data_IF_300823653342
#
_entry.id   IF_300823653342
#
_cell.length_a   1.000
_cell.length_b   1.000
_cell.length_c   1.000
_cell.angle_alpha   90.00
_cell.angle_beta   90.00
_cell.angle_gamma   90.00
#
_symmetry.space_group_name_H-M   'P 1'
#
loop_
_entity.id
_entity.type
_entity.pdbx_description
1 polymer ?
#
# COMPACT_ATOMS: atom_id res chain seq x y z
N UNK A 1 37.53 28.45 8.60
CA UNK A 1 38.86 28.66 7.43
C UNK A 1 38.03 28.62 5.81
N UNK A 2 37.95 29.30 5.34
CA UNK A 2 36.90 28.96 3.65
C UNK A 2 37.65 28.15 2.87
N UNK A 3 37.26 27.26 1.78
CA UNK A 3 38.16 27.21 0.54
C UNK A 3 37.04 26.60 -0.31
N UNK A 4 36.83 27.44 -0.98
CA UNK A 4 35.65 27.26 -2.16
C UNK A 4 36.87 26.91 -3.27
N UNK A 5 36.43 26.01 -3.82
CA UNK A 5 37.05 25.54 -5.66
C UNK A 5 35.80 25.99 -6.19
N UNK A 6 36.70 27.25 -7.18
CA UNK A 6 35.89 27.74 -8.73
C UNK A 6 37.70 27.15 -9.36
N UNK A 7 36.89 26.27 -10.60
CA UNK A 7 38.24 26.36 -11.58
C UNK A 7 37.03 25.95 -12.68
N UNK A 8 36.37 27.39 -13.88
CA UNK A 8 36.47 27.29 -15.39
C UNK A 8 35.56 26.35 -16.05
N UNK A 9 34.92 26.81 -17.02
CA UNK A 9 35.01 27.43 -18.17
C UNK A 9 35.60 26.45 -19.38
N UNK A 10 34.65 26.08 -20.47
CA UNK A 10 34.73 26.80 -21.05
C UNK A 10 34.02 26.13 -22.53
N UNK A 11 33.82 26.63 -23.36
CA UNK A 11 33.42 26.43 -25.19
C UNK A 11 31.86 26.02 -24.80
N UNK A 12 31.30 26.32 -25.73
CA UNK A 12 30.93 27.13 -26.75
C UNK A 12 30.01 26.38 -28.41
N UNK A 13 29.82 27.42 -28.86
CA UNK A 13 29.59 27.24 -30.22
C UNK A 13 28.18 25.98 -30.90
N UNK A 14 27.26 27.21 -31.61
CA UNK A 14 26.60 27.08 -33.14
C UNK A 14 25.11 26.98 -33.11
N UNK A 15 24.40 28.07 -33.53
CA UNK A 15 24.82 28.64 -35.18
C UNK A 15 23.77 29.89 -34.96
N UNK A 16 24.23 30.93 -35.21
CA UNK A 16 22.91 32.10 -35.99
C UNK A 16 23.29 31.56 -38.01
N UNK A 17 22.04 31.53 -38.32
CA UNK A 17 21.41 32.05 -39.62
C UNK A 17 20.16 32.03 -39.54
N UNK A 18 19.70 33.17 -39.78
CA UNK A 18 19.40 34.38 -40.99
C UNK A 18 18.36 33.97 -41.45
N UNK A 19 17.21 34.89 -41.41
CA UNK A 19 16.68 35.74 -42.30
C UNK A 19 16.06 37.06 -42.09
N UNK A 20 16.48 38.00 -41.66
CA UNK A 20 16.17 39.03 -43.15
C UNK A 20 14.66 40.05 -42.95
N UNK A 21 14.88 41.22 -42.69
CA UNK A 21 14.11 42.02 -42.59
C UNK A 21 13.15 42.58 -43.80
N UNK A 22 11.80 42.63 -43.43
CA UNK A 22 10.79 43.15 -43.69
C UNK A 22 9.72 43.55 -43.19
N UNK A 23 9.59 45.07 -43.34
CA UNK A 23 8.95 46.10 -42.92
C UNK A 23 7.30 45.83 -43.05
N UNK A 24 6.30 46.15 -42.66
CA UNK A 24 4.78 46.13 -42.78
C UNK A 24 3.79 46.23 -41.29
N UNK A 25 3.48 46.97 -41.25
CA UNK A 25 2.58 47.30 -40.78
C UNK A 25 1.10 46.00 -41.29
N UNK A 26 0.21 45.37 -40.04
CA UNK A 26 -1.13 45.59 -40.21
C UNK A 26 -1.23 44.19 -38.58
N UNK A 27 -2.44 45.24 -37.82
CA UNK A 27 -2.59 44.48 -36.79
C UNK A 27 -3.81 43.30 -37.49
N UNK A 28 -3.08 41.78 -36.57
CA UNK A 28 -4.27 40.98 -36.00
C UNK A 28 -3.74 40.28 -34.76
N UNK A 29 -4.70 40.75 -33.64
CA UNK A 29 -4.63 40.09 -32.09
C UNK A 29 -4.48 38.69 -32.92
N UNK A 30 -2.92 37.98 -32.03
CA UNK A 30 -3.23 36.90 -31.89
C UNK A 30 -2.84 36.56 -30.55
N UNK A 31 -4.61 35.96 -30.14
CA UNK A 31 -4.39 35.35 -28.71
C UNK A 31 -3.13 34.02 -28.50
N UNK A 32 -2.57 34.29 -27.43
CA UNK A 32 -1.10 33.05 -27.49
C UNK A 32 -1.98 31.65 -27.24
N UNK A 33 -1.15 30.83 -27.94
CA UNK A 33 -1.59 29.40 -28.09
C UNK A 33 -1.80 29.08 -26.69
N UNK A 34 -2.97 27.63 -26.95
CA UNK A 34 -2.79 27.25 -25.08
C UNK A 34 -1.44 26.52 -24.56
N UNK A 35 -1.01 26.29 -23.99
CA UNK A 35 0.56 25.65 -23.30
C UNK A 35 -0.09 24.43 -23.50
N UNK A 36 1.00 23.58 -24.09
CA UNK A 36 0.63 22.03 -24.34
C UNK A 36 0.07 21.78 -22.63
N UNK A 37 -0.78 21.18 -22.35
CA UNK A 37 -1.33 20.31 -21.17
C UNK A 37 -0.26 19.50 -20.75
N UNK A 38 0.53 19.96 -19.53
CA UNK A 38 1.70 19.51 -18.85
C UNK A 38 0.82 18.00 -18.52
N UNK A 39 1.15 16.72 -19.36
CA UNK A 39 0.90 15.73 -18.57
C UNK A 39 1.02 15.35 -17.10
N UNK A 40 0.45 15.42 -16.66
CA UNK A 40 1.09 15.36 -14.77
C UNK A 40 1.32 13.65 -15.16
N UNK A 41 2.87 13.73 -15.16
CA UNK A 41 2.91 12.05 -14.28
C UNK A 41 2.39 11.64 -13.47
N UNK A 42 1.30 11.06 -13.08
CA UNK A 42 1.40 10.40 -12.42
C UNK A 42 2.35 9.39 -11.58
N UNK A 43 3.21 10.42 -10.93
CA UNK A 43 4.18 9.78 -9.54
C UNK A 43 3.70 8.69 -9.22
N UNK A 44 3.99 7.64 -9.49
CA UNK A 44 3.06 5.65 -8.65
C UNK A 44 3.22 6.06 -7.51
N UNK A 45 3.23 7.12 -6.36
CA UNK A 45 3.54 6.97 -4.94
C UNK A 45 2.90 5.53 -4.34
N UNK A 46 4.27 4.51 -4.34
CA UNK A 46 4.07 3.39 -3.59
C UNK A 46 3.21 3.94 -1.99
N UNK A 47 2.24 2.84 -1.59
CA UNK A 47 1.54 3.46 -0.42
C UNK A 47 2.91 2.83 0.64
N UNK A 48 3.04 3.89 1.84
CA UNK A 48 3.91 3.83 3.13
C UNK A 48 3.95 2.81 3.62
N UNK A 49 5.46 2.05 3.27
CA UNK A 49 5.46 0.73 4.38
C UNK A 49 5.05 0.90 5.67
N UNK A 50 4.75 0.04 6.55
CA UNK A 50 4.90 0.52 8.39
C UNK A 50 6.01 -0.92 8.99
N UNK A 51 6.21 -0.40 9.84
CA UNK A 51 7.15 -1.05 10.77
C UNK A 51 6.42 -2.21 10.95
N UNK A 52 5.37 -2.90 10.99
CA UNK A 52 4.13 -4.69 11.14
C UNK A 52 3.60 -4.65 9.54
N UNK A 53 3.93 -4.14 8.56
CA UNK A 53 3.22 -4.32 7.61
C UNK A 53 3.29 -3.85 6.43
N UNK A 54 3.50 -4.65 5.11
CA UNK A 54 3.86 -4.21 3.91
C UNK A 54 2.86 -4.28 2.63
N UNK A 55 2.78 -3.55 1.80
CA UNK A 55 2.19 -4.28 0.47
C UNK A 55 2.52 -5.44 -0.56
N UNK A 56 1.56 -6.12 -0.90
CA UNK A 56 2.49 -7.48 -1.49
C UNK A 56 3.37 -6.66 -2.92
N UNK A 57 4.60 -7.65 -3.09
CA UNK A 57 4.75 -7.08 -4.60
C UNK A 57 4.33 -7.21 -5.97
N UNK A 58 2.84 -7.25 -5.81
CA UNK A 58 2.05 -7.50 -6.97
C UNK A 58 1.45 -5.80 -7.10
N UNK A 59 1.07 -5.55 -5.79
CA UNK A 59 0.02 -3.88 -6.07
C UNK A 59 1.32 -3.16 -7.11
N UNK A 60 0.89 -2.47 -7.80
CA UNK A 60 1.52 -1.48 -8.69
C UNK A 60 0.45 -0.58 -9.08
N UNK A 61 -0.67 -0.41 -8.16
CA UNK A 61 -1.53 0.72 -8.75
C UNK A 61 -2.04 0.91 -6.93
N UNK A 62 -1.78 2.04 -6.26
CA UNK A 62 -1.93 2.32 -4.87
C UNK A 62 -2.98 2.61 -4.50
N UNK A 63 -3.68 3.26 -5.46
CA UNK A 63 -5.43 3.92 -6.14
C UNK A 63 -5.85 3.26 -5.81
N UNK A 64 -5.87 1.61 -5.92
CA UNK A 64 -7.04 0.73 -6.03
C UNK A 64 -6.80 -0.39 -4.71
N UNK A 65 -5.94 0.64 -3.29
CA UNK A 65 -6.07 0.28 -2.07
C UNK A 65 -6.38 1.44 -1.29
N UNK A 66 -7.39 0.75 -0.26
CA UNK A 66 -7.54 2.03 1.01
C UNK A 66 -6.45 2.24 1.54
N UNK A 67 -6.77 3.80 1.68
CA UNK A 67 -5.75 4.63 2.24
C UNK A 67 -5.32 3.75 4.17
N UNK A 68 -4.08 3.80 4.31
CA UNK A 68 -3.85 3.29 5.71
C UNK A 68 -3.67 4.27 6.64
N UNK A 69 -4.49 4.72 7.66
CA UNK A 69 -4.06 6.24 8.48
C UNK A 69 -3.58 6.14 9.55
N UNK A 70 -3.13 6.48 9.90
CA UNK A 70 -2.38 6.84 11.57
C UNK A 70 -2.99 6.07 12.58
N UNK A 71 -4.24 5.93 12.65
CA UNK A 71 -5.12 5.27 13.86
C UNK A 71 -5.11 3.58 13.43
N UNK A 72 -5.44 3.41 11.88
CA UNK A 72 -5.11 1.80 11.76
C UNK A 72 -3.77 1.74 11.93
N UNK A 73 -2.70 2.14 11.64
CA UNK A 73 -1.23 2.30 12.07
C UNK A 73 -1.02 1.41 13.46
N UNK A 74 -1.78 2.11 14.05
CA UNK A 74 -1.93 1.86 15.73
C UNK A 74 -2.53 0.40 16.16
N UNK A 75 -3.10 0.14 15.53
CA UNK A 75 -4.15 -1.10 15.90
C UNK A 75 -3.22 -2.26 14.91
N UNK A 76 -2.63 -1.93 13.99
CA UNK A 76 -1.17 -3.03 13.31
C UNK A 76 -0.60 -3.11 14.53
N UNK A 77 0.39 -2.14 14.47
CA UNK A 77 1.46 -2.49 15.57
C UNK A 77 1.03 -2.94 16.77
N UNK A 78 -0.15 -2.60 17.71
CA UNK A 78 -0.43 -2.78 19.05
C UNK A 78 -0.43 -4.41 18.68
N UNK A 79 -1.16 -4.87 17.81
CA UNK A 79 -1.35 -6.52 17.73
C UNK A 79 -0.28 -6.74 17.67
N UNK A 80 1.06 -6.63 15.89
CA UNK A 80 1.66 -7.14 16.09
C UNK A 80 2.55 -6.98 17.20
N UNK A 81 3.01 -6.15 17.82
CA UNK A 81 3.60 -6.15 19.24
C UNK A 81 3.62 -7.38 20.03
N UNK A 82 2.57 -8.14 19.67
CA UNK A 82 2.33 -9.31 20.87
C UNK A 82 2.29 -10.73 20.04
N UNK A 83 3.06 -10.71 18.66
CA UNK A 83 2.79 -11.71 17.99
C UNK A 83 4.31 -11.93 17.60
N UNK A 84 4.74 -13.65 17.59
CA UNK A 84 5.72 -14.04 16.71
C UNK A 84 5.41 -14.30 15.36
N UNK A 85 6.28 -14.25 14.47
CA UNK A 85 5.91 -13.99 13.06
C UNK A 85 6.72 -15.75 12.48
N UNK A 86 5.89 -16.53 11.47
CA UNK A 86 6.32 -17.29 10.46
C UNK A 86 7.82 -16.35 9.58
N UNK A 87 8.90 -17.13 9.32
CA UNK A 87 9.83 -16.51 9.11
C UNK A 87 10.26 -15.62 7.28
N UNK A 88 8.89 -16.33 6.55
CA UNK A 88 8.92 -15.89 5.25
C UNK A 88 8.04 -15.00 5.52
N UNK A 89 7.39 -14.01 6.75
CA UNK A 89 6.68 -13.04 6.89
C UNK A 89 7.73 -11.83 7.39
N UNK A 90 9.11 -11.96 7.11
CA UNK A 90 9.56 -11.23 7.80
C UNK A 90 9.44 -10.36 8.58
N UNK A 91 8.24 -10.38 9.56
CA UNK A 91 7.80 -9.39 11.07
C UNK A 91 6.83 -8.71 10.23
N UNK A 92 6.14 -9.00 9.13
CA UNK A 92 4.98 -7.89 8.35
C UNK A 92 4.00 -8.81 7.83
N UNK A 93 2.78 -8.44 8.59
CA UNK A 93 1.37 -8.26 8.19
C UNK A 93 1.74 -8.32 5.91
N UNK A 94 0.79 -8.90 5.34
CA UNK A 94 0.49 -8.29 4.37
C UNK A 94 -0.47 -7.94 3.71
N UNK A 95 -0.48 -6.82 3.05
CA UNK A 95 -1.78 -5.96 2.80
C UNK A 95 -2.59 -6.66 1.78
N UNK A 96 -3.47 -7.28 1.31
CA UNK A 96 -4.71 -7.76 0.53
C UNK A 96 -5.51 -7.30 0.40
N UNK A 97 -6.03 -5.93 0.79
CA UNK A 97 -6.98 -4.90 0.52
C UNK A 97 -7.47 -4.21 -1.07
N UNK A 98 -8.18 -4.46 -1.34
CA UNK A 98 -8.64 -3.47 -2.87
C UNK A 98 -9.59 -3.45 -2.42
N UNK A 99 -9.47 -2.22 -3.29
CA UNK A 99 -10.70 -1.37 -3.74
C UNK A 99 -11.20 -2.13 -4.75
N UNK A 100 -12.66 -2.76 -5.03
CA UNK A 100 -13.62 -3.24 -5.98
C UNK A 100 -14.42 -1.98 -6.61
N UNK A 101 -14.64 -1.47 -6.15
CA UNK A 101 -15.82 -0.25 -6.45
C UNK A 101 -15.06 1.03 -5.80
N UNK A 102 -14.64 2.14 -6.67
CA UNK A 102 -14.58 3.26 -6.24
C UNK A 102 -15.45 4.27 -5.30
N UNK A 103 -16.81 3.65 -5.67
CA UNK A 103 -17.56 4.34 -5.54
C UNK A 103 -18.58 3.97 -4.17
N UNK A 104 -17.82 2.49 -3.26
CA UNK A 104 -18.17 2.30 -2.41
C UNK A 104 -18.14 2.86 -1.12
N UNK A 105 -19.38 3.05 -0.49
CA UNK A 105 -19.24 3.96 1.05
C UNK A 105 -18.28 3.91 2.31
N UNK A 106 -17.58 2.52 1.82
CA UNK A 106 -17.30 2.02 2.67
C UNK A 106 -15.95 1.10 2.16
N UNK A 107 -14.68 1.14 2.38
CA UNK A 107 -13.23 0.16 2.12
C UNK A 107 -13.14 -0.71 3.47
N UNK A 108 -13.19 -1.83 2.75
CA UNK A 108 -12.03 -2.72 3.51
C UNK A 108 -10.95 -3.12 3.33
N UNK A 109 -10.02 -3.13 4.91
CA UNK A 109 -8.75 -3.67 4.84
C UNK A 109 -8.53 -4.81 5.52
N UNK A 110 -7.60 -5.64 4.65
CA UNK A 110 -7.31 -7.34 5.32
C UNK A 110 -5.77 -7.14 5.35
N UNK A 111 -5.87 -7.25 6.12
CA UNK A 111 -4.04 -7.80 6.52
C UNK A 111 -3.51 -8.90 6.97
N UNK A 112 -2.73 -9.94 6.48
CA UNK A 112 -2.73 -11.29 7.04
C UNK A 112 -1.14 -11.31 7.02
N UNK A 113 -0.82 -12.72 8.13
CA UNK A 113 0.52 -12.99 8.53
C UNK A 113 0.46 -14.58 8.76
N UNK A 114 1.43 -15.17 8.83
CA UNK A 114 1.68 -16.24 9.25
C UNK A 114 2.27 -16.64 10.70
N UNK A 115 1.38 -17.19 11.30
CA UNK A 115 2.58 -17.63 12.77
C UNK A 115 3.49 -18.94 12.79
N UNK A 116 4.08 -18.61 13.89
CA UNK A 116 5.14 -19.64 13.81
C UNK A 116 4.84 -21.11 13.69
N UNK A 117 4.00 -21.53 14.16
CA UNK A 117 2.69 -22.77 14.22
C UNK A 117 2.52 -22.98 12.26
N UNK A 118 2.42 -22.22 11.75
CA UNK A 118 2.30 -22.28 10.36
C UNK A 118 2.87 -23.29 9.97
N UNK A 119 2.54 -24.68 9.47
CA UNK A 119 3.01 -25.19 8.39
C UNK A 119 2.45 -26.47 7.31
N UNK A 120 3.14 -25.89 6.14
CA UNK A 120 2.12 -26.58 4.90
C UNK A 120 2.70 -27.90 4.21
N UNK A 121 3.75 -28.42 5.00
CA UNK A 121 4.08 -29.93 5.28
C UNK A 121 3.14 -31.06 6.08
N UNK A 122 2.54 -30.50 7.10
CA UNK A 122 2.24 -31.23 7.58
C UNK A 122 0.56 -31.45 7.27
N UNK A 123 -0.13 -32.53 7.25
CA UNK A 123 -1.24 -32.84 6.70
C UNK A 123 -2.18 -33.75 7.69
N UNK A 124 -3.18 -33.55 8.00
CA UNK A 124 -4.41 -34.40 8.81
C UNK A 124 -5.78 -34.39 8.12
N UNK A 125 -6.24 -34.93 8.42
CA UNK A 125 -8.13 -35.16 8.16
C UNK A 125 -8.76 -34.18 9.55
N UNK A 126 -9.67 -33.51 8.56
CA UNK A 126 -10.20 -32.58 9.43
C UNK A 126 -11.58 -33.68 10.07
N UNK A 127 -12.83 -32.97 10.53
CA UNK A 127 -13.69 -34.18 11.23
C UNK A 127 -14.58 -34.49 10.10
N UNK A 128 -14.62 -33.61 9.03
CA UNK A 128 -15.63 -34.34 7.92
C UNK A 128 -14.38 -34.97 7.42
N UNK A 129 -13.57 -35.29 7.77
CA UNK A 129 -12.57 -36.21 6.60
C UNK A 129 -11.70 -35.62 5.71
N UNK A 130 -11.92 -34.37 5.43
CA UNK A 130 -11.16 -33.37 4.51
C UNK A 130 -9.67 -33.70 5.19
N UNK A 131 -8.32 -33.25 3.82
CA UNK A 131 -7.17 -33.10 4.21
C UNK A 131 -6.98 -32.05 4.17
N UNK A 132 -6.12 -31.28 5.38
CA UNK A 132 -6.61 -30.01 5.48
C UNK A 132 -4.61 -29.72 5.72
N UNK A 133 -4.29 -28.53 6.10
CA UNK A 133 -2.70 -28.53 6.48
C UNK A 133 -2.82 -28.04 8.19
N UNK A 134 -1.57 -28.08 8.66
CA UNK A 134 -1.46 -27.42 9.81
C UNK A 134 -1.32 -25.73 9.59
N UNK A 135 -1.98 -25.06 10.54
CA UNK A 135 -2.06 -23.52 9.88
C UNK A 135 -1.96 -22.75 11.58
N UNK A 136 -1.32 -21.77 11.25
CA UNK A 136 -1.38 -20.44 11.97
C UNK A 136 -1.66 -19.24 11.67
N UNK A 137 -2.82 -18.77 11.35
CA UNK A 137 -2.66 -17.23 11.02
C UNK A 137 -3.36 -16.42 11.41
N UNK A 138 -2.68 -14.89 11.63
CA UNK A 138 -3.15 -13.57 11.91
C UNK A 138 -3.47 -12.88 11.13
N UNK A 139 -4.98 -12.39 11.00
CA UNK A 139 -6.08 -11.82 10.58
C UNK A 139 -5.71 -9.95 11.35
N UNK A 140 -6.11 -9.38 10.16
CA UNK A 140 -6.60 -7.80 10.75
C UNK A 140 -7.12 -7.19 9.82
N UNK A 141 -8.56 -7.60 10.36
CA UNK A 141 -9.95 -6.63 9.62
C UNK A 141 -10.06 -5.81 9.78
N UNK A 142 -10.18 -4.61 9.25
CA UNK A 142 -10.75 -3.34 9.47
C UNK A 142 -11.64 -2.73 8.25
N UNK A 143 -12.69 -1.70 8.39
CA UNK A 143 -13.41 -0.85 7.96
C UNK A 143 -13.03 0.21 8.09
N UNK A 144 -13.30 1.24 6.72
CA UNK A 144 -13.51 2.80 7.11
C UNK A 144 -14.45 3.07 5.68
N UNK A 145 -15.05 4.01 6.58
CA UNK A 145 -15.70 4.90 5.59
C UNK A 145 -14.73 5.81 4.40
N UNK A 146 -15.43 5.59 3.30
CA UNK A 146 -14.32 6.31 2.40
C UNK A 146 -14.03 7.45 1.83
N UNK A 147 -15.40 8.33 2.38
CA UNK A 147 -15.36 9.90 2.12
C UNK A 147 -14.53 10.14 3.30
N UNK A 148 -13.86 10.29 4.22
CA UNK A 148 -13.19 10.34 5.48
C UNK A 148 -12.35 9.65 5.81
N UNK A 149 -12.20 8.31 5.45
CA UNK A 149 -11.01 7.73 5.48
C UNK A 149 -11.22 7.18 7.61
N UNK A 150 -12.32 7.21 8.21
CA UNK A 150 -12.13 6.75 9.24
C UNK A 150 -12.78 5.28 9.73
N UNK A 151 -11.86 4.98 10.95
CA UNK A 151 -12.26 3.65 11.32
C UNK A 151 -13.64 3.20 11.51
N UNK A 152 -14.85 2.24 11.11
CA UNK A 152 -15.97 1.85 11.08
C UNK A 152 -16.01 0.93 12.21
N UNK A 153 -14.85 0.14 11.97
CA UNK A 153 -14.26 -1.47 12.68
C UNK A 153 -13.43 -1.78 12.37
N UNK A 154 -12.84 -2.32 13.60
CA UNK A 154 -11.38 -3.38 13.58
C UNK A 154 -11.46 -4.80 14.59
N UNK A 155 -11.40 -6.00 13.64
CA UNK A 155 -11.12 -7.32 14.02
C UNK A 155 -9.46 -8.12 13.96
N UNK A 156 -9.06 -8.13 15.05
CA UNK A 156 -8.21 -8.98 15.21
C UNK A 156 -8.01 -10.21 15.43
N UNK A 157 -7.42 -10.99 14.68
CA UNK A 157 -7.62 -12.66 15.12
C UNK A 157 -6.71 -13.09 14.81
N UNK A 158 -6.47 -14.69 15.71
CA UNK A 158 -5.51 -15.88 15.10
C UNK A 158 -6.23 -17.10 15.03
N UNK A 159 -6.21 -17.40 13.87
CA UNK A 159 -6.71 -18.98 13.60
C UNK A 159 -5.71 -19.63 14.12
N UNK A 160 -5.86 -20.85 14.58
CA UNK A 160 -5.16 -22.27 14.71
C UNK A 160 -5.95 -23.31 14.24
N UNK A 161 -5.10 -23.90 13.56
CA UNK A 161 -5.35 -25.49 12.97
C UNK A 161 -4.62 -26.54 12.84
N UNK A 162 -4.52 -27.70 13.52
CA UNK A 162 -3.25 -28.53 13.71
C UNK A 162 -4.25 -30.14 14.27
N UNK A 163 -3.42 -30.96 14.14
CA UNK A 163 -4.41 -32.49 14.75
C UNK A 163 -5.05 -32.50 15.75
N UNK A 164 -4.62 -31.50 17.07
CA UNK A 164 -5.15 -31.81 18.16
C UNK A 164 -6.90 -30.83 18.09
N UNK A 165 -6.73 -29.56 16.72
CA UNK A 165 -7.74 -28.64 16.77
C UNK A 165 -8.25 -29.09 15.24
N UNK A 166 -8.60 -30.31 14.78
CA UNK A 166 -8.45 -30.22 13.46
C UNK A 166 -9.64 -29.62 12.46
N UNK A 167 -10.62 -29.12 12.92
CA UNK A 167 -11.44 -27.93 12.03
C UNK A 167 -11.00 -26.42 12.69
N UNK A 168 -10.06 -26.63 13.38
CA UNK A 168 -9.40 -24.99 13.71
C UNK A 168 -10.15 -24.51 14.82
N UNK A 169 -9.21 -23.52 15.48
CA UNK A 169 -10.40 -22.32 15.76
C UNK A 169 -9.60 -21.13 15.80
N UNK A 170 -11.02 -20.18 16.36
CA UNK A 170 -10.45 -18.65 15.88
C UNK A 170 -10.41 -18.20 17.46
N UNK A 171 -9.40 -17.23 17.75
CA UNK A 171 -9.10 -16.60 19.16
C UNK A 171 -9.15 -14.79 18.71
N UNK A 172 -10.46 -13.94 19.06
CA UNK A 172 -10.50 -12.59 18.62
C UNK A 172 -9.69 -12.18 19.80
N UNK A 173 -8.66 -11.37 19.12
CA UNK A 173 -7.61 -10.36 20.31
C UNK A 173 -8.25 -9.24 20.32
N UNK A 174 -8.83 -8.49 19.41
CA UNK A 174 -9.43 -7.43 19.38
C UNK A 174 -10.65 -7.26 19.02
N UNK A 175 -11.93 -7.16 19.11
CA UNK A 175 -12.89 -6.80 18.59
C UNK A 175 -13.83 -5.78 18.49
N UNK A 176 -13.87 -4.53 17.73
CA UNK A 176 -14.26 -2.99 17.86
C UNK A 176 -15.24 -2.52 16.92
N UNK A 177 -16.34 -1.93 17.01
CA UNK A 177 -16.87 -0.79 16.24
C UNK A 177 -16.77 0.44 16.86
N UNK A 178 -16.97 1.73 16.08
CA UNK A 178 -17.17 2.54 15.74
C UNK A 178 -18.40 3.39 15.45
N UNK A 179 -18.75 3.95 16.80
CA UNK A 179 -20.31 4.88 16.22
C UNK A 179 -19.94 6.02 15.57
#
# INVERSE_FOLDING_TARGET
MKKQWKYLATAGLLVALLLAAGCGDDAKDKKPAPEPDKKVENVVVKPQDGKYYRYPNYIKDVTKTPKITPEMLKYIDDFASTLEFHPSYNGKFVNDSKINNPNEKYHAIYLYALGPKHNNKVKFKNSKGKEVYQHQVYTINMQSEAATDKLTSVLCSIFEQNPDIPDGKTTYVVRKSFD
#
